data_IF_381064013284
#
_entry.id   IF_381064013284
#
_cell.length_a   1.000
_cell.length_b   1.000
_cell.length_c   1.000
_cell.angle_alpha   90.00
_cell.angle_beta   90.00
_cell.angle_gamma   90.00
#
_symmetry.space_group_name_H-M   'P 1'
#
loop_
_entity.id
_entity.type
_entity.pdbx_description
1 polymer ?
#
# COMPACT_ATOMS: atom_id res chain seq x y z
N UNK A 1 15.23 9.67 6.01
CA UNK A 1 14.72 8.74 5.07
C UNK A 1 15.00 7.25 5.56
N UNK A 2 13.67 6.36 5.26
CA UNK A 2 13.34 5.43 6.04
C UNK A 2 14.12 4.35 6.01
N UNK A 3 14.79 3.20 6.06
CA UNK A 3 15.65 2.17 5.73
C UNK A 3 15.00 1.17 5.05
N UNK A 4 15.71 0.71 3.92
CA UNK A 4 15.18 0.17 2.89
C UNK A 4 14.54 -1.32 3.55
N UNK A 5 15.40 -2.49 4.59
CA UNK A 5 15.37 -3.30 5.28
C UNK A 5 13.71 -3.20 5.78
N UNK A 6 13.41 -1.75 6.38
CA UNK A 6 12.25 -1.74 7.58
C UNK A 6 11.11 -1.55 6.69
N UNK A 7 10.93 -0.92 5.50
CA UNK A 7 9.96 -0.69 3.99
C UNK A 7 9.66 -2.65 3.46
N UNK A 8 10.60 -3.14 3.54
CA UNK A 8 10.70 -4.57 3.15
C UNK A 8 9.67 -5.69 4.21
N UNK A 9 9.69 -4.84 5.64
CA UNK A 9 9.46 -5.74 6.70
C UNK A 9 8.34 -5.50 6.81
N UNK A 10 7.79 -4.03 6.74
CA UNK A 10 6.27 -3.61 7.16
C UNK A 10 5.43 -4.70 5.72
N UNK A 11 6.24 -4.27 4.19
CA UNK A 11 5.24 -4.97 2.95
C UNK A 11 5.27 -6.46 3.20
N UNK A 12 6.44 -7.27 3.84
CA UNK A 12 6.21 -8.80 3.74
C UNK A 12 5.08 -8.87 4.94
N UNK A 13 5.07 -7.99 6.49
CA UNK A 13 4.19 -8.32 7.03
C UNK A 13 3.06 -7.98 6.66
N UNK A 14 2.47 -7.03 6.15
CA UNK A 14 1.14 -7.17 5.27
C UNK A 14 1.18 -8.06 4.17
N UNK A 15 1.70 -8.67 3.57
CA UNK A 15 1.95 -9.54 2.20
C UNK A 15 1.24 -10.66 3.24
N UNK A 16 1.67 -11.10 4.49
CA UNK A 16 1.22 -12.62 5.24
C UNK A 16 -0.74 -12.24 5.63
N UNK A 17 -0.94 -10.67 5.23
CA UNK A 17 -2.02 -10.77 5.62
C UNK A 17 -3.24 -11.38 4.39
N UNK A 18 -2.42 -10.79 3.34
CA UNK A 18 -3.36 -10.68 2.36
C UNK A 18 -2.93 -11.90 1.48
N UNK A 19 -2.43 -13.22 1.74
CA UNK A 19 -1.81 -14.49 1.05
C UNK A 19 -3.08 -14.97 0.77
N UNK A 20 -4.33 -15.22 1.02
CA UNK A 20 -5.49 -15.14 0.04
C UNK A 20 -6.43 -13.95 -0.99
N UNK A 21 -5.53 -13.35 -1.03
CA UNK A 21 -6.11 -12.37 -2.17
C UNK A 21 -5.45 -12.41 -3.43
N UNK A 22 -5.56 -12.94 -3.82
CA UNK A 22 -4.28 -13.18 -5.56
C UNK A 22 -4.26 -12.06 -6.25
N UNK A 23 -4.84 -11.04 -6.50
CA UNK A 23 -4.75 -9.72 -6.83
C UNK A 23 -3.59 -8.95 -5.99
N UNK A 24 -4.12 -9.00 -4.84
CA UNK A 24 -3.40 -7.90 -3.58
C UNK A 24 -2.29 -8.54 -3.13
N UNK A 25 -1.76 -9.97 -3.44
CA UNK A 25 -0.53 -11.08 -3.02
C UNK A 25 0.45 -10.76 -4.42
N UNK A 26 -0.50 -10.66 -5.85
CA UNK A 26 0.39 -10.07 -6.89
C UNK A 26 0.55 -8.72 -6.82
N UNK A 27 -0.04 -7.80 -6.38
CA UNK A 27 0.31 -6.47 -5.89
C UNK A 27 1.10 -5.82 -4.61
N UNK A 28 1.34 -6.18 -3.72
CA UNK A 28 2.78 -7.11 -2.94
C UNK A 28 3.82 -7.61 -3.57
N UNK A 29 4.53 -8.24 -4.11
CA UNK A 29 4.91 -8.33 -4.95
C UNK A 29 5.22 -7.79 -6.23
N UNK A 30 4.40 -6.40 -6.80
CA UNK A 30 5.07 -5.78 -7.45
C UNK A 30 5.77 -4.05 -6.72
N UNK A 31 5.17 -4.06 -5.50
CA UNK A 31 4.99 -3.12 -4.27
C UNK A 31 6.68 -3.45 -3.83
N UNK A 32 6.49 -4.29 -3.13
CA UNK A 32 8.64 -5.04 -3.02
C UNK A 32 9.93 -4.87 -3.86
N UNK A 33 9.16 -5.15 -5.05
CA UNK A 33 9.99 -5.05 -6.18
C UNK A 33 10.38 -3.43 -6.91
N UNK A 34 9.41 -2.40 -6.19
CA UNK A 34 9.30 -1.07 -6.30
C UNK A 34 9.73 -0.42 -4.80
N UNK A 35 10.09 -1.48 -3.94
CA UNK A 35 10.12 -0.53 -2.52
C UNK A 35 11.01 0.76 -2.20
N UNK A 36 11.68 0.97 -2.96
CA UNK A 36 12.84 2.38 -2.89
C UNK A 36 11.89 3.34 -3.67
N UNK A 37 10.42 3.52 -4.08
CA UNK A 37 9.36 4.22 -4.58
C UNK A 37 8.29 4.32 -3.86
N UNK A 38 8.37 3.11 -2.39
CA UNK A 38 7.12 3.22 -1.83
C UNK A 38 7.16 4.25 -0.42
N UNK A 39 6.45 4.69 -0.50
CA UNK A 39 6.31 6.11 0.91
C UNK A 39 5.07 5.50 1.60
N UNK A 40 5.25 4.95 2.81
CA UNK A 40 3.70 4.58 3.59
C UNK A 40 3.48 6.02 4.12
N UNK A 41 2.28 6.62 4.37
CA UNK A 41 1.73 7.31 4.84
C UNK A 41 0.14 7.36 5.28
N UNK A 42 -0.12 8.02 6.56
CA UNK A 42 -1.25 8.08 6.44
C UNK A 42 -2.63 8.65 5.86
N UNK A 43 -2.11 9.61 5.20
CA UNK A 43 -2.73 9.77 4.00
C UNK A 43 -2.18 9.89 2.52
N UNK A 44 -3.36 9.99 1.59
CA UNK A 44 -2.98 9.77 0.30
C UNK A 44 -3.58 11.63 -0.60
N UNK A 45 -4.00 12.06 0.56
CA UNK A 45 -4.12 13.50 -0.44
C UNK A 45 -2.99 14.23 -0.93
N UNK A 46 -3.04 14.63 -2.09
CA UNK A 46 -1.78 15.13 -2.68
C UNK A 46 -1.02 14.11 -3.46
N UNK A 47 -0.78 13.26 -3.53
CA UNK A 47 0.24 12.19 -3.59
C UNK A 47 -0.45 11.71 -5.57
N UNK A 48 0.43 11.85 -6.78
CA UNK A 48 0.26 11.51 -8.35
C UNK A 48 -0.28 10.28 -8.11
N UNK A 49 0.69 9.26 -7.19
CA UNK A 49 0.27 7.60 -7.13
C UNK A 49 -0.13 7.45 -6.08
N UNK A 50 -0.88 7.20 -5.37
CA UNK A 50 -1.46 6.62 -4.21
C UNK A 50 -2.56 5.40 -4.56
N UNK A 51 -2.02 4.73 -3.26
CA UNK A 51 -2.67 3.32 -2.89
C UNK A 51 -3.48 2.95 -1.57
N UNK A 52 -4.76 2.11 -1.26
CA UNK A 52 -4.66 2.22 0.02
C UNK A 52 -5.13 0.81 -0.13
N UNK A 53 -4.78 -0.31 0.69
CA UNK A 53 -5.15 -1.78 1.33
C UNK A 53 -5.59 -2.07 2.61
N UNK A 54 -7.00 -2.51 2.28
CA UNK A 54 -7.59 -2.64 3.82
C UNK A 54 -7.80 -4.14 3.93
N UNK A 55 -7.60 -4.29 4.76
CA UNK A 55 -7.35 -5.41 5.52
C UNK A 55 -8.35 -5.80 6.94
N UNK A 56 -9.09 -4.72 7.28
CA UNK A 56 -9.81 -4.83 8.57
C UNK A 56 -10.79 -6.40 8.49
N UNK A 57 -10.64 -6.72 9.69
CA UNK A 57 -11.56 -7.96 10.01
C UNK A 57 -12.78 -7.37 11.08
N UNK A 58 -12.36 -6.78 11.35
CA UNK A 58 -13.50 -6.19 12.63
C UNK A 58 -14.30 -5.44 12.22
N UNK A 59 -14.70 -4.59 10.92
CA UNK A 59 -15.28 -3.68 10.23
C UNK A 59 -16.81 -4.16 10.48
N UNK A 60 -17.64 -2.89 10.21
CA UNK A 60 -19.02 -3.19 10.61
C UNK A 60 -20.01 -3.50 9.06
N UNK A 61 -18.94 -2.36 7.94
CA UNK A 61 -19.50 -2.32 6.70
C UNK A 61 -18.41 -2.87 5.79
N UNK A 62 -18.72 -3.15 4.58
CA UNK A 62 -18.20 -3.74 3.94
C UNK A 62 -17.18 -3.22 2.72
N UNK A 63 -15.54 -2.96 2.88
CA UNK A 63 -14.48 -2.33 3.23
C UNK A 63 -13.92 -2.41 1.53
N UNK A 64 -13.50 -2.03 0.68
CA UNK A 64 -12.92 -2.29 -0.29
C UNK A 64 -11.39 -2.47 -0.03
N UNK A 65 -11.21 -3.90 -0.63
CA UNK A 65 -9.88 -4.02 0.13
C UNK A 65 -8.30 -3.38 -0.70
N UNK A 66 -8.96 -2.44 -1.67
CA UNK A 66 -7.94 -2.20 -2.50
C UNK A 66 -8.54 -0.18 -3.34
N UNK A 67 -7.84 0.25 -3.14
CA UNK A 67 -8.29 1.22 -3.77
C UNK A 67 -6.80 2.06 -3.93
N UNK A 68 -7.05 2.73 -5.53
CA UNK A 68 -5.61 3.36 -6.26
C UNK A 68 -6.50 4.55 -7.10
N UNK A 69 -5.40 5.50 -7.20
CA UNK A 69 -5.25 6.72 -8.11
C UNK A 69 -4.03 6.93 -8.90
N UNK A 70 -3.98 7.10 -9.77
CA UNK A 70 -2.98 7.25 -10.47
C UNK A 70 -3.20 8.57 -11.70
N UNK A 71 -2.76 10.05 -11.06
CA UNK A 71 -2.48 10.91 -12.06
C UNK A 71 -3.79 11.49 -11.54
N UNK A 72 -5.01 11.18 -10.59
CA UNK A 72 -6.48 11.76 -10.65
C UNK A 72 -6.84 11.02 -11.01
N UNK A 73 -6.47 9.77 -11.44
CA UNK A 73 -7.52 8.57 -12.19
C UNK A 73 -7.70 7.54 -11.37
N UNK A 74 -9.01 6.78 -10.84
CA UNK A 74 -8.93 6.31 -10.05
C UNK A 74 -8.91 4.48 -10.75
N UNK A 75 -8.05 3.76 -10.60
CA UNK A 75 -7.86 2.31 -10.88
C UNK A 75 -8.73 1.19 -10.44
N UNK A 76 -9.65 0.39 -11.65
CA UNK A 76 -10.76 -0.40 -11.08
C UNK A 76 -9.97 -1.62 -10.75
N UNK A 77 -8.86 -2.01 -10.29
CA UNK A 77 -7.88 -3.53 -9.76
C UNK A 77 -6.39 -3.13 -9.47
N UNK A 78 -5.86 -4.47 -8.93
CA UNK A 78 -4.73 -3.87 -8.98
C UNK A 78 -3.70 -4.13 -10.45
N UNK A 79 -4.25 -4.91 -10.81
CA UNK A 79 -3.69 -5.14 -12.37
C UNK A 79 -3.50 -4.02 -13.42
N UNK A 80 -4.78 -3.56 -13.59
CA UNK A 80 -4.80 -1.85 -13.91
C UNK A 80 -4.18 -1.04 -12.95
N UNK A 81 -3.86 -0.72 -11.98
CA UNK A 81 -2.59 0.05 -11.36
C UNK A 81 -1.29 -0.01 -11.62
N UNK A 82 -0.67 -1.58 -11.34
CA UNK A 82 0.45 -1.87 -12.02
C UNK A 82 0.97 -1.35 -13.30
N UNK A 83 -0.36 -1.66 -14.56
CA UNK A 83 0.01 -1.39 -15.93
C UNK A 83 -0.19 -0.05 -15.91
N UNK A 84 -0.34 0.97 -15.40
CA UNK A 84 -0.51 2.63 -15.41
C UNK A 84 0.95 3.20 -14.58
N UNK A 85 1.62 2.30 -13.80
CA UNK A 85 2.46 2.66 -13.01
C UNK A 85 3.66 2.34 -13.51
N UNK A 86 3.61 0.73 -14.10
CA UNK A 86 5.10 0.18 -14.67
C UNK A 86 5.91 0.95 -15.48
N UNK A 87 5.85 2.03 -16.30
CA UNK A 87 6.68 2.47 -16.79
C UNK A 87 6.75 4.26 -16.71
N UNK A 88 6.30 4.43 -15.31
CA UNK A 88 6.89 5.52 -14.59
C UNK A 88 7.46 5.18 -13.21
N UNK A 89 8.71 6.74 -13.38
CA UNK A 89 9.50 6.76 -12.12
C UNK A 89 8.59 7.49 -10.53
N UNK A 90 7.63 7.95 -11.03
CA UNK A 90 6.90 8.75 -9.58
C UNK A 90 6.91 7.84 -8.51
N UNK A 91 6.75 8.44 -7.55
CA UNK A 91 6.82 7.73 -5.88
C UNK A 91 5.40 7.31 -5.49
N UNK A 92 5.40 6.17 -5.06
CA UNK A 92 4.12 5.62 -4.55
C UNK A 92 3.99 5.81 -3.55
N UNK A 93 2.47 6.44 -3.01
CA UNK A 93 2.17 6.74 -1.80
C UNK A 93 1.01 5.57 -1.04
N UNK A 94 1.88 4.51 -0.20
CA UNK A 94 0.84 3.46 0.43
C UNK A 94 0.19 3.70 1.37
N UNK A 95 -0.81 3.63 1.88
CA UNK A 95 -1.72 3.36 2.82
C UNK A 95 -2.19 2.31 3.46
N UNK A 96 -1.78 1.42 4.35
CA UNK A 96 -2.63 -0.06 4.64
C UNK A 96 -3.27 0.46 5.89
N UNK A 97 -4.01 0.14 5.69
CA UNK A 97 -5.28 -0.27 6.92
C UNK A 97 -5.63 -1.44 7.19
N UNK A 98 -5.44 -1.79 8.29
CA UNK A 98 -5.76 -2.80 9.21
C UNK A 98 -5.98 -2.89 10.20
N UNK A 99 -6.45 -4.07 10.85
CA UNK A 99 -7.01 -4.03 12.62
C UNK A 99 -5.77 -3.87 13.64
N UNK A 100 -5.57 -2.48 14.31
CA UNK A 100 -4.93 -2.05 15.23
C UNK A 100 -3.55 -1.67 14.63
N UNK A 101 -3.63 -0.73 13.41
CA UNK A 101 -2.56 -0.34 12.88
C UNK A 101 -1.80 0.52 13.29
N UNK A 102 -2.29 1.56 13.84
CA UNK A 102 -1.67 2.85 15.26
C UNK A 102 -0.42 1.84 16.31
N UNK A 103 -1.32 0.82 16.85
CA UNK A 103 -0.49 0.18 17.74
C UNK A 103 0.85 -0.80 17.02
N UNK A 104 0.64 -0.79 15.70
CA UNK A 104 1.62 -2.41 15.01
C UNK A 104 3.26 -1.35 14.64
N UNK A 105 3.85 -1.83 15.79
CA UNK A 105 5.57 -1.04 15.27
C UNK A 105 6.02 -1.26 14.29
N UNK A 106 5.79 -2.38 13.53
CA UNK A 106 6.61 -2.63 11.95
C UNK A 106 5.73 -1.38 11.16
N UNK A 107 4.62 -0.97 11.32
CA UNK A 107 3.79 -0.07 10.52
C UNK A 107 4.50 1.08 10.97
N UNK A 108 4.35 1.77 12.38
CA UNK A 108 5.02 2.63 12.70
C UNK A 108 5.93 3.44 12.51
N UNK A 109 6.87 2.44 12.36
CA UNK A 109 8.66 2.56 11.83
C UNK A 109 8.53 3.27 10.44
N UNK A 110 7.76 2.86 9.95
CA UNK A 110 7.95 3.38 8.48
C UNK A 110 7.22 4.23 7.61
N UNK A 111 5.96 4.21 8.79
CA UNK A 111 5.18 5.96 8.10
C UNK A 111 5.75 7.09 8.28
N UNK A 112 5.56 7.53 7.55
CA UNK A 112 5.98 9.42 7.05
C UNK A 112 5.04 9.93 8.29
N UNK A 113 5.66 11.46 8.81
CA UNK A 113 4.48 12.33 9.30
C UNK A 113 4.13 12.93 8.20
N UNK A 114 2.77 13.60 8.72
CA UNK A 114 2.24 14.32 7.63
C UNK A 114 2.56 15.69 7.65
#
# INVERSE_FOLDING_TARGET
MIPRDKKLEALHNFSLMVIRHPLLSYLMGFLIGQVDRVHFVADLRGAEVAVKLTMRRKALWPNEPFQATVSGVTMPNPVAFVQAVSNKQSEICVMLDFDNAEDTPWYQEVLLPD
#
